data_IF_475471887952
#
_entry.id   IF_475471887952
#
_cell.length_a   1.000
_cell.length_b   1.000
_cell.length_c   1.000
_cell.angle_alpha   90.00
_cell.angle_beta   90.00
_cell.angle_gamma   90.00
#
_symmetry.space_group_name_H-M   'P 1'
#
loop_
_entity.id
_entity.type
_entity.pdbx_description
1 polymer ?
#
# COMPACT_ATOMS: atom_id res chain seq x y z
N UNK A 1 -21.44 12.75 14.62
CA UNK A 1 -21.69 14.04 14.95
C UNK A 1 -20.58 15.14 14.90
N UNK A 2 -19.66 14.47 13.00
CA UNK A 2 -18.46 14.95 12.65
C UNK A 2 -18.84 15.65 11.80
N UNK A 3 -19.92 15.41 10.90
CA UNK A 3 -20.37 15.80 9.47
C UNK A 3 -20.16 17.03 9.22
N UNK A 4 -20.47 18.15 10.65
CA UNK A 4 -20.35 19.56 9.90
C UNK A 4 -18.92 20.15 9.99
N UNK A 5 -18.06 19.72 11.40
CA UNK A 5 -16.99 20.04 11.42
C UNK A 5 -15.94 20.70 9.68
N UNK A 6 -16.18 19.30 9.14
CA UNK A 6 -15.86 19.03 7.81
C UNK A 6 -15.99 19.97 6.69
N UNK A 7 -17.49 20.52 6.61
CA UNK A 7 -17.43 21.04 6.30
C UNK A 7 -17.22 22.86 6.28
N UNK A 8 -16.46 22.99 7.36
CA UNK A 8 -16.69 24.67 7.77
C UNK A 8 -14.84 24.44 7.48
N UNK A 9 -13.70 23.29 7.52
CA UNK A 9 -12.18 23.58 6.90
C UNK A 9 -11.99 23.73 5.59
N UNK A 10 -11.31 24.70 5.44
CA UNK A 10 -10.74 25.26 4.20
C UNK A 10 -10.52 24.16 3.23
N UNK A 11 -11.04 24.33 2.20
CA UNK A 11 -11.07 23.07 1.55
C UNK A 11 -9.27 22.06 0.52
N UNK A 12 -8.54 23.07 0.98
CA UNK A 12 -7.15 22.51 0.75
C UNK A 12 -6.79 22.06 1.92
N UNK A 13 -6.92 21.54 3.34
CA UNK A 13 -6.90 21.02 4.03
C UNK A 13 -7.34 19.59 4.24
N UNK A 14 -8.57 19.71 3.48
CA UNK A 14 -9.22 18.81 2.97
C UNK A 14 -8.67 17.54 2.84
N UNK A 15 -7.83 17.45 1.53
CA UNK A 15 -7.27 16.87 0.65
C UNK A 15 -6.30 15.81 1.52
N UNK A 16 -5.00 16.48 2.09
CA UNK A 16 -4.36 15.88 3.21
C UNK A 16 -5.19 15.19 4.23
N UNK A 17 -5.57 15.89 4.93
CA UNK A 17 -6.64 14.98 5.51
C UNK A 17 -7.19 13.50 5.20
N UNK A 18 -7.87 13.85 3.72
CA UNK A 18 -8.09 12.38 3.03
C UNK A 18 -7.08 11.36 2.88
N UNK A 19 -6.10 11.66 2.50
CA UNK A 19 -4.54 11.35 2.29
C UNK A 19 -4.07 10.30 3.11
N UNK A 20 -4.10 11.32 4.35
CA UNK A 20 -3.73 10.65 5.80
C UNK A 20 -4.39 9.72 6.03
N UNK A 21 -6.02 9.44 6.16
CA UNK A 21 -6.93 8.78 6.60
C UNK A 21 -6.88 7.31 5.72
N UNK A 22 -6.67 7.49 4.37
CA UNK A 22 -6.23 6.62 3.33
C UNK A 22 -5.39 5.71 3.81
N UNK A 23 -3.64 6.39 4.00
CA UNK A 23 -2.84 5.95 4.31
C UNK A 23 -2.93 5.04 6.09
N UNK A 24 -3.68 5.38 6.52
CA UNK A 24 -3.58 4.77 7.91
C UNK A 24 -4.59 3.29 7.84
N UNK A 25 -5.38 3.60 7.03
CA UNK A 25 -6.31 2.32 6.37
C UNK A 25 -5.22 1.51 5.68
N UNK A 26 -4.80 2.13 4.72
CA UNK A 26 -3.29 0.90 4.11
C UNK A 26 -2.62 0.27 4.90
N UNK A 27 -2.30 1.34 6.46
CA UNK A 27 -0.99 0.37 7.06
C UNK A 27 -1.92 -0.59 8.23
N UNK A 28 -3.29 -0.45 8.03
CA UNK A 28 -4.13 -1.10 9.01
C UNK A 28 -4.28 -2.64 7.94
N UNK A 29 -4.15 -2.68 6.71
CA UNK A 29 -4.36 -3.54 5.49
C UNK A 29 -3.07 -4.16 5.12
N UNK A 30 -1.92 -3.86 5.60
CA UNK A 30 -0.66 -4.26 5.91
C UNK A 30 -0.48 -4.85 7.37
N UNK A 31 -0.62 -4.47 7.99
CA UNK A 31 -0.69 -5.29 9.09
C UNK A 31 -1.33 -6.77 9.14
N UNK A 32 -3.19 -6.33 8.84
CA UNK A 32 -3.77 -7.69 8.96
C UNK A 32 -2.85 -8.46 7.67
N UNK A 33 -2.03 -8.22 6.68
CA UNK A 33 -1.45 -9.43 5.65
C UNK A 33 -0.35 -9.78 6.24
N UNK A 34 0.27 -9.00 6.77
CA UNK A 34 1.62 -9.43 7.80
C UNK A 34 0.78 -10.70 8.75
N UNK A 35 -0.36 -10.25 9.28
CA UNK A 35 -1.15 -11.26 10.31
C UNK A 35 -1.28 -12.38 9.88
N UNK A 36 -1.45 -12.53 8.61
CA UNK A 36 -2.36 -13.16 7.61
C UNK A 36 -1.09 -15.08 7.43
N UNK A 37 0.18 -13.90 7.06
CA UNK A 37 1.05 -14.89 6.46
C UNK A 37 1.85 -15.43 7.65
N UNK A 38 1.30 -14.92 9.17
CA UNK A 38 1.89 -16.19 9.80
C UNK A 38 1.25 -17.83 9.64
N UNK A 39 0.19 -17.74 9.08
CA UNK A 39 -0.44 -18.88 9.07
C UNK A 39 -1.48 -19.65 10.23
N UNK A 40 -2.21 -20.42 9.95
CA UNK A 40 -3.06 -21.08 10.89
C UNK A 40 -4.70 -21.19 10.90
N UNK A 41 -5.48 -21.31 11.45
CA UNK A 41 -6.73 -21.21 11.41
C UNK A 41 -7.15 -19.70 11.27
N UNK A 42 -6.47 -18.66 11.46
CA UNK A 42 -7.05 -17.57 11.33
C UNK A 42 -7.03 -16.59 10.03
N UNK A 43 -6.11 -17.44 9.08
CA UNK A 43 -5.56 -16.87 7.94
C UNK A 43 -7.12 -16.37 6.97
N UNK A 44 -8.62 -17.10 7.30
CA UNK A 44 -9.96 -16.75 6.64
C UNK A 44 -10.08 -15.17 7.47
N UNK A 45 -9.91 -15.15 8.54
CA UNK A 45 -10.55 -14.24 9.19
C UNK A 45 -9.60 -12.61 8.88
N UNK A 46 -7.97 -12.80 8.83
CA UNK A 46 -7.10 -11.88 8.11
C UNK A 46 -7.64 -11.63 6.40
N UNK A 47 -8.12 -12.83 5.32
CA UNK A 47 -8.50 -12.26 4.70
C UNK A 47 -9.84 -11.58 4.35
N UNK A 48 -10.58 -11.62 4.93
CA UNK A 48 -11.99 -10.55 5.34
C UNK A 48 -11.79 -9.29 5.84
N UNK A 49 -10.57 -8.96 6.89
CA UNK A 49 -9.89 -7.80 7.50
C UNK A 49 -9.29 -7.11 6.37
N UNK A 50 -8.57 -7.75 5.38
CA UNK A 50 -7.74 -6.75 3.96
C UNK A 50 -9.18 -6.47 3.40
N UNK A 51 -9.84 -7.40 3.26
CA UNK A 51 -10.76 -6.92 2.31
C UNK A 51 -12.00 -5.73 2.62
N UNK A 52 -12.19 -5.91 3.87
CA UNK A 52 -12.48 -4.54 5.03
C UNK A 52 -11.98 -3.49 4.65
N UNK A 53 -10.57 -3.24 4.68
CA UNK A 53 -9.79 -2.19 4.79
C UNK A 53 -9.93 -1.55 3.07
N UNK A 54 -9.95 -2.83 2.58
CA UNK A 54 -9.95 -2.37 0.97
C UNK A 54 -11.07 -1.33 0.46
N UNK A 55 -11.88 -1.73 0.76
CA UNK A 55 -13.37 -1.22 0.84
C UNK A 55 -13.69 0.15 1.69
N UNK A 56 -12.73 0.08 2.65
CA UNK A 56 -12.68 1.69 3.73
C UNK A 56 -11.94 2.64 2.81
N UNK A 57 -10.97 2.20 2.30
CA UNK A 57 -9.85 2.97 0.99
C UNK A 57 -10.38 3.26 0.07
N UNK A 58 -11.33 2.57 -0.61
CA UNK A 58 -11.64 2.75 -1.91
C UNK A 58 -13.11 4.53 -1.88
N UNK A 59 -14.08 3.85 -0.57
CA UNK A 59 -14.64 5.03 0.03
C UNK A 59 -14.05 6.24 0.26
N UNK A 60 -12.46 6.38 1.11
CA UNK A 60 -12.02 7.76 0.96
C UNK A 60 -11.28 8.02 -0.61
N UNK A 61 -10.53 7.18 -1.14
CA UNK A 61 -9.91 7.45 -2.68
C UNK A 61 -11.37 8.59 -3.56
N UNK A 62 -12.89 7.42 -3.26
CA UNK A 62 -14.03 8.08 -4.07
C UNK A 62 -14.07 9.75 -3.66
N UNK A 63 -13.65 9.65 -2.15
CA UNK A 63 -13.77 11.27 -1.80
C UNK A 63 -13.22 12.06 -2.04
N UNK A 64 -11.81 11.72 -2.20
CA UNK A 64 -10.53 12.33 -2.88
C UNK A 64 -11.30 13.21 -4.21
N UNK A 65 -11.71 12.10 -5.06
CA UNK A 65 -11.92 12.09 -6.54
C UNK A 65 -13.01 13.50 -6.71
N UNK A 66 -14.26 12.61 -5.91
CA UNK A 66 -15.11 13.78 -6.02
C UNK A 66 -14.95 15.43 -6.01
N UNK A 67 -14.25 15.48 -4.26
CA UNK A 67 -13.62 16.84 -3.86
C UNK A 67 -12.64 17.85 -4.85
N UNK A 68 -12.03 16.59 -5.76
CA UNK A 68 -11.46 17.07 -6.84
C UNK A 68 -12.15 17.79 -7.91
N UNK A 69 -13.02 17.03 -8.10
CA UNK A 69 -14.03 17.86 -9.36
C UNK A 69 -15.10 18.99 -8.83
N UNK A 70 -15.06 19.00 -7.51
CA UNK A 70 -15.66 20.32 -7.09
C UNK A 70 -14.98 21.34 -6.86
N UNK A 71 -13.58 20.98 -6.45
CA UNK A 71 -12.67 21.95 -5.77
C UNK A 71 -12.17 23.24 -7.21
N UNK A 72 -12.47 24.25 -6.97
CA UNK A 72 -11.38 25.30 -8.06
C UNK A 72 -10.17 25.20 -8.35
N UNK A 73 -9.42 25.66 -6.60
CA UNK A 73 -8.24 25.63 -6.23
C UNK A 73 -8.13 24.84 -5.55
N UNK A 74 -6.98 24.24 -5.96
CA UNK A 74 -6.04 22.80 -5.41
C UNK A 74 -5.13 23.00 -4.77
N UNK A 75 -4.52 22.30 -3.28
CA UNK A 75 -3.45 22.06 -2.98
C UNK A 75 -1.81 22.00 -3.76
N UNK A 76 -2.05 21.02 -4.47
CA UNK A 76 -1.06 20.87 -5.47
C UNK A 76 -1.82 20.55 -6.70
N UNK A 77 -1.10 19.91 -7.79
CA UNK A 77 -1.82 19.97 -9.38
C UNK A 77 -2.39 19.03 -9.00
N UNK A 78 -3.74 19.04 -10.15
CA UNK A 78 -5.06 18.35 -10.21
C UNK A 78 -4.63 16.74 -10.60
N UNK A 79 -3.86 16.58 -11.44
CA UNK A 79 -2.77 15.55 -11.54
C UNK A 79 -1.96 14.81 -10.77
N UNK A 80 -1.58 15.36 -9.83
CA UNK A 80 -0.67 14.82 -8.37
C UNK A 80 -1.54 14.56 -7.21
N UNK A 81 -3.05 14.58 -7.24
CA UNK A 81 -4.00 14.92 -6.27
C UNK A 81 -4.15 13.39 -7.29
N UNK A 82 -5.09 13.19 -8.21
CA UNK A 82 -5.36 12.11 -8.58
C UNK A 82 -4.23 11.04 -8.88
N UNK A 83 -3.24 11.13 -9.17
CA UNK A 83 -2.43 10.11 -9.74
C UNK A 83 -1.75 9.45 -8.61
N UNK A 84 -1.38 10.29 -7.59
CA UNK A 84 -1.03 10.09 -6.16
C UNK A 84 -2.20 9.24 -5.40
N UNK A 85 -3.69 9.61 -5.24
CA UNK A 85 -4.39 8.82 -4.34
C UNK A 85 -5.21 7.87 -5.02
N UNK A 86 -4.69 7.35 -6.16
CA UNK A 86 -4.75 6.08 -7.60
C UNK A 86 -3.66 4.84 -7.07
N UNK A 87 -2.42 5.89 -6.89
CA UNK A 87 -1.15 4.90 -6.50
C UNK A 87 -1.30 4.14 -5.25
N UNK A 88 -1.85 5.17 -4.33
CA UNK A 88 -2.11 4.96 -3.33
C UNK A 88 -3.48 3.78 -2.59
N UNK A 89 -3.99 4.00 -3.25
CA UNK A 89 -5.34 2.96 -3.52
C UNK A 89 -5.24 1.68 -4.39
N UNK A 90 -4.05 1.36 -5.17
CA UNK A 90 -3.42 -0.14 -5.42
C UNK A 90 -2.93 -0.48 -5.06
N UNK A 91 -1.84 -0.05 -4.03
CA UNK A 91 -0.85 -0.75 -3.10
C UNK A 91 -1.89 -1.59 -2.39
N UNK A 92 -3.74 -1.18 -1.67
CA UNK A 92 -4.48 -2.03 -0.73
C UNK A 92 -5.47 -2.77 -1.21
N UNK A 93 -5.54 -2.11 -3.04
CA UNK A 93 -6.43 -3.32 -3.76
C UNK A 93 -5.54 -4.87 -4.26
N UNK A 94 -4.14 -4.19 -4.12
CA UNK A 94 -3.17 -5.57 -4.42
C UNK A 94 -3.19 -6.41 -3.23
N UNK A 95 -2.91 -5.92 -1.73
CA UNK A 95 -3.02 -6.46 -0.56
C UNK A 95 -4.57 -7.26 -0.77
N UNK A 96 -5.55 -6.98 -1.23
CA UNK A 96 -6.46 -7.69 -1.54
C UNK A 96 -6.84 -8.69 -2.11
N UNK A 97 -6.55 -8.28 -3.35
CA UNK A 97 -5.89 -9.42 -4.54
C UNK A 97 -4.97 -10.56 -3.79
N UNK A 98 -4.23 -10.17 -2.98
CA UNK A 98 -3.63 -11.32 -2.60
C UNK A 98 -3.94 -11.99 -0.94
N UNK A 99 -4.95 -11.96 -0.55
CA UNK A 99 -5.99 -12.17 0.18
C UNK A 99 -6.93 -13.13 -0.80
N UNK A 100 -7.13 -12.64 -1.59
CA UNK A 100 -8.41 -13.47 -2.10
C UNK A 100 -7.54 -15.04 -2.93
N UNK A 101 -6.49 -14.27 -3.83
CA UNK A 101 -5.59 -15.98 -4.18
C UNK A 101 -5.31 -17.02 -3.08
N UNK A 102 -4.72 -16.31 -2.05
CA UNK A 102 -4.52 -16.84 -0.66
C UNK A 102 -5.60 -17.58 0.08
N UNK A 103 -6.75 -16.74 0.08
CA UNK A 103 -8.02 -17.77 0.14
C UNK A 103 -8.79 -18.94 -0.58
N UNK A 104 -8.75 -18.25 -2.05
CA UNK A 104 -8.99 -19.38 -3.04
C UNK A 104 -8.66 -20.56 -3.37
N UNK A 105 -6.98 -20.24 -2.96
CA UNK A 105 -5.91 -21.77 -2.77
C UNK A 105 -6.14 -22.36 -1.38
N UNK A 106 -6.85 -21.94 -0.53
CA UNK A 106 -6.97 -22.33 1.17
C UNK A 106 -6.06 -22.60 1.52
N UNK A 107 -4.97 -21.53 1.24
CA UNK A 107 -3.37 -21.73 2.23
C UNK A 107 -3.69 -21.56 3.65
N UNK A 108 -3.15 -22.35 4.29
CA UNK A 108 -2.64 -22.13 5.71
C UNK A 108 -1.29 -21.94 6.83
N UNK A 109 -0.19 -22.26 5.38
CA UNK A 109 1.20 -22.18 5.97
C UNK A 109 1.81 -21.22 4.99
N UNK A 110 2.75 -20.68 4.96
CA UNK A 110 3.70 -19.62 4.38
C UNK A 110 5.01 -19.96 4.49
N UNK A 111 5.87 -19.89 3.82
CA UNK A 111 7.55 -19.97 3.50
C UNK A 111 8.21 -18.75 4.42
N UNK A 112 8.79 -18.97 5.52
CA UNK A 112 9.58 -17.75 6.29
C UNK A 112 9.81 -16.46 4.87
N UNK A 113 10.57 -16.21 3.47
CA UNK A 113 10.48 -15.27 2.68
C UNK A 113 9.10 -14.90 2.40
N UNK A 114 8.20 -15.28 2.17
CA UNK A 114 6.80 -14.79 2.73
C UNK A 114 5.99 -14.26 3.71
N UNK A 115 6.71 -14.66 4.57
CA UNK A 115 6.28 -13.67 5.80
C UNK A 115 7.54 -12.54 6.27
N UNK A 116 8.43 -12.19 6.06
CA UNK A 116 8.94 -11.53 5.72
C UNK A 116 9.16 -9.94 4.76
N UNK A 117 8.50 -10.86 3.31
CA UNK A 117 7.65 -9.70 2.62
C UNK A 117 6.66 -9.32 2.96
N UNK A 118 5.80 -9.77 4.07
CA UNK A 118 5.07 -9.40 4.88
C UNK A 118 5.52 -8.01 5.81
N UNK A 119 6.54 -8.23 6.16
CA UNK A 119 7.06 -6.93 7.80
C UNK A 119 7.64 -6.27 6.93
N UNK A 120 8.28 -6.59 5.59
CA UNK A 120 7.92 -5.19 4.40
C UNK A 120 7.00 -4.66 3.62
N UNK A 121 5.80 -4.76 3.47
CA UNK A 121 4.89 -4.58 3.45
C UNK A 121 4.65 -3.39 4.28
N UNK A 122 4.42 -3.94 5.60
CA UNK A 122 4.14 -2.89 7.16
C UNK A 122 4.92 -1.88 6.66
N UNK A 123 6.45 -2.28 6.62
CA UNK A 123 7.50 -0.66 6.72
C UNK A 123 6.64 0.04 5.53
N UNK A 124 6.93 -0.63 4.18
CA UNK A 124 7.13 0.24 3.38
C UNK A 124 5.37 1.47 3.31
N UNK A 125 4.10 0.65 3.51
CA UNK A 125 3.08 1.28 4.14
C UNK A 125 3.04 2.43 5.36
N UNK A 126 3.71 1.95 6.37
CA UNK A 126 4.51 3.02 7.15
C UNK A 126 5.07 4.25 6.62
N UNK A 127 6.21 3.74 5.88
CA UNK A 127 6.99 5.08 5.83
C UNK A 127 6.02 5.95 4.92
N UNK A 128 5.21 5.22 3.57
CA UNK A 128 4.15 5.90 3.21
C UNK A 128 3.38 6.99 4.00
N UNK A 129 2.78 6.04 5.06
CA UNK A 129 1.99 7.23 5.54
C UNK A 129 2.99 8.38 6.54
N UNK A 130 3.87 8.12 6.89
CA UNK A 130 4.81 9.03 7.66
C UNK A 130 5.48 10.11 6.48
N UNK A 131 5.25 10.02 4.94
CA UNK A 131 5.81 10.73 3.87
C UNK A 131 4.66 11.62 3.54
N UNK A 132 3.01 10.96 3.87
CA UNK A 132 1.87 12.11 3.68
C UNK A 132 1.50 13.16 4.02
N UNK A 133 1.81 13.58 5.32
CA UNK A 133 1.65 14.79 6.01
C UNK A 133 2.90 16.05 5.71
N UNK A 134 3.79 15.33 5.22
CA UNK A 134 4.82 16.35 4.75
C UNK A 134 4.36 16.91 3.34
N UNK A 135 3.45 16.70 2.50
CA UNK A 135 3.30 17.52 1.44
C UNK A 135 2.30 18.18 1.64
N UNK A 136 2.01 18.96 3.17
CA UNK A 136 1.64 20.09 3.03
C UNK A 136 2.41 21.27 3.41
N UNK A 137 3.67 21.04 2.99
CA UNK A 137 5.03 21.85 3.30
C UNK A 137 6.41 21.32 2.58
N UNK A 138 6.05 20.68 1.46
CA UNK A 138 7.00 20.12 0.53
C UNK A 138 8.39 21.28 0.45
N UNK A 139 8.72 22.78 0.25
CA UNK A 139 9.26 23.68 0.49
C UNK A 139 10.24 23.09 1.02
N UNK A 140 9.77 22.97 2.34
CA UNK A 140 10.56 22.75 3.71
C UNK A 140 10.99 21.01 4.32
N UNK A 141 10.02 20.48 3.67
CA UNK A 141 10.08 18.78 3.72
C UNK A 141 10.98 17.76 3.00
N UNK A 142 11.52 18.68 1.45
CA UNK A 142 11.50 18.11 0.33
C UNK A 142 12.69 17.08 0.62
N UNK A 143 14.05 17.48 1.40
CA UNK A 143 15.13 16.36 1.58
C UNK A 143 14.59 15.70 2.39
N UNK A 144 13.87 15.47 3.54
CA UNK A 144 13.26 14.42 4.34
C UNK A 144 12.06 13.91 3.60
N UNK A 145 11.45 13.88 3.06
CA UNK A 145 10.47 13.51 1.86
C UNK A 145 11.26 12.35 0.70
N UNK A 146 12.46 13.13 -0.01
CA UNK A 146 12.98 12.50 -0.59
C UNK A 146 13.77 11.25 0.26
N UNK A 147 14.22 11.37 1.80
CA UNK A 147 14.90 10.35 2.24
C UNK A 147 13.66 9.06 2.38
N UNK A 148 12.64 9.39 2.48
CA UNK A 148 11.92 8.76 2.99
C UNK A 148 11.51 7.47 1.46
N UNK A 149 10.99 8.20 0.52
CA UNK A 149 10.49 7.89 -0.97
C UNK A 149 12.00 6.85 -1.33
N UNK A 150 13.33 7.25 -0.71
CA UNK A 150 14.46 5.86 -1.04
C UNK A 150 14.36 5.06 -0.19
N UNK A 151 13.88 5.23 1.11
CA UNK A 151 13.63 4.24 2.10
C UNK A 151 13.02 2.80 1.07
N UNK A 152 11.54 3.31 0.63
CA UNK A 152 10.22 2.55 0.42
C UNK A 152 11.64 1.64 -1.18
N UNK A 153 12.21 2.58 -1.95
CA UNK A 153 12.34 1.77 -3.05
C UNK A 153 13.89 0.77 -2.59
N UNK A 154 14.55 1.12 -1.46
CA UNK A 154 15.36 0.28 -0.94
C UNK A 154 14.63 -1.13 -0.66
N UNK A 155 13.50 -0.51 0.02
CA UNK A 155 12.47 -2.09 0.41
C UNK A 155 11.52 -2.94 -0.71
N UNK A 156 11.67 -2.16 -1.65
CA UNK A 156 11.41 -2.97 -2.97
C UNK A 156 12.15 -3.63 -3.33
N UNK A 157 13.64 -3.03 -3.44
CA UNK A 157 14.83 -3.91 -3.95
C UNK A 157 15.15 -5.14 -2.88
N UNK A 158 14.82 -4.99 -1.87
CA UNK A 158 14.92 -6.32 -1.44
C UNK A 158 13.87 -7.25 -1.13
N UNK A 159 13.08 -6.78 -1.53
CA UNK A 159 11.59 -7.81 -2.01
C UNK A 159 11.71 -8.63 -3.08
N UNK A 160 12.17 -7.78 -4.27
CA UNK A 160 12.73 -8.22 -4.98
C UNK A 160 13.64 -9.71 -5.09
N UNK A 161 14.62 -9.41 -4.61
CA UNK A 161 15.54 -10.58 -3.81
C UNK A 161 15.16 -11.48 -3.04
N UNK A 162 14.36 -11.45 -2.52
CA UNK A 162 13.44 -12.09 -1.53
C UNK A 162 12.43 -13.15 -2.52
N UNK A 163 12.16 -12.77 -3.36
CA UNK A 163 11.11 -12.94 -4.40
C UNK A 163 11.47 -14.24 -5.03
N UNK A 164 12.96 -13.58 -6.05
CA UNK A 164 13.58 -14.61 -6.61
C UNK A 164 14.12 -15.65 -5.88
N UNK A 165 14.51 -15.63 -5.00
CA UNK A 165 15.75 -16.25 -4.06
C UNK A 165 13.91 -16.91 -3.55
N UNK A 166 12.94 -16.97 -3.00
CA UNK A 166 11.93 -17.95 -2.68
C UNK A 166 11.26 -18.67 -3.67
N UNK A 167 11.24 -18.28 -4.81
CA UNK A 167 10.89 -18.87 -5.86
C UNK A 167 11.89 -19.81 -6.37
N UNK A 168 12.88 -19.87 -6.61
CA UNK A 168 14.12 -20.17 -7.20
C UNK A 168 14.37 -21.72 -5.72
N UNK A 169 14.45 -21.60 -4.63
CA UNK A 169 13.91 -22.58 -3.15
C UNK A 169 12.60 -23.22 -3.26
N UNK A 170 11.64 -22.92 -3.62
CA UNK A 170 10.69 -23.45 -3.68
C UNK A 170 10.34 -24.24 -4.97
N UNK A 171 11.09 -24.18 -6.28
CA UNK A 171 11.35 -24.80 -7.50
C UNK A 171 12.00 -25.98 -7.25
N UNK A 172 13.53 -25.59 -5.99
CA UNK A 172 14.16 -26.97 -5.80
C UNK A 172 13.20 -27.82 -4.58
N UNK A 173 12.55 -27.69 -3.88
CA UNK A 173 11.92 -28.34 -2.37
C UNK A 173 10.66 -28.91 -3.21
N UNK A 174 9.83 -28.24 -4.09
CA UNK A 174 8.55 -29.15 -4.45
C UNK A 174 8.45 -30.07 -5.55
N UNK A 175 7.96 -31.06 -5.32
CA UNK A 175 7.90 -32.14 -6.35
C UNK A 175 6.60 -32.17 -6.63
N UNK A 176 5.36 -31.60 -6.55
CA UNK A 176 3.95 -31.67 -6.79
C UNK A 176 3.77 -29.82 -7.45
N UNK A 177 3.75 -30.28 -9.15
CA UNK A 177 3.53 -28.92 -9.52
C UNK A 177 2.16 -27.94 -9.34
N UNK A 178 1.13 -28.36 -8.35
CA UNK A 178 0.16 -27.69 -8.12
C UNK A 178 0.92 -26.45 -7.21
N UNK A 179 1.13 -27.19 -5.85
CA UNK A 179 1.99 -26.77 -4.58
C UNK A 179 2.60 -26.24 -5.02
N UNK A 180 4.23 -26.25 -6.32
CA UNK A 180 4.87 -25.06 -6.92
C UNK A 180 4.27 -23.69 -7.32
N UNK A 181 3.05 -23.99 -8.29
CA UNK A 181 2.31 -22.85 -8.95
C UNK A 181 1.48 -22.01 -8.11
N UNK A 182 1.17 -22.45 -7.13
CA UNK A 182 0.26 -21.90 -6.02
C UNK A 182 1.51 -20.98 -4.92
N UNK A 183 2.28 -21.82 -4.79
CA UNK A 183 3.47 -21.11 -4.22
C UNK A 183 3.86 -19.73 -4.74
N UNK A 184 4.40 -20.08 -6.01
CA UNK A 184 4.64 -19.17 -7.34
C UNK A 184 3.78 -17.69 -7.11
N UNK A 185 2.84 -18.32 -7.31
CA UNK A 185 1.76 -17.26 -7.58
C UNK A 185 1.68 -16.33 -6.06
N UNK A 186 1.64 -16.66 -4.87
CA UNK A 186 1.74 -15.70 -3.60
C UNK A 186 3.18 -14.76 -3.75
N UNK A 187 4.11 -15.72 -4.28
CA UNK A 187 5.24 -14.86 -4.08
C UNK A 187 5.24 -13.59 -5.22
N UNK A 188 4.48 -13.65 -6.53
CA UNK A 188 4.20 -12.52 -7.39
C UNK A 188 3.58 -12.06 -7.00
N UNK A 189 2.31 -12.28 -5.63
CA UNK A 189 1.03 -11.22 -5.52
C UNK A 189 2.18 -10.21 -4.48
N UNK A 190 2.73 -10.75 -3.52
CA UNK A 190 3.56 -10.18 -2.49
C UNK A 190 4.94 -9.32 -2.83
N UNK A 191 5.22 -10.06 -3.85
CA UNK A 191 6.36 -8.94 -4.93
C UNK A 191 5.48 -7.52 -5.58
N UNK A 192 4.60 -7.91 -5.95
CA UNK A 192 3.78 -6.66 -6.44
C UNK A 192 2.96 -5.67 -5.92
N UNK A 193 2.44 -6.79 -4.73
CA UNK A 193 1.98 -5.07 -3.53
C UNK A 193 3.33 -4.20 -2.89
N UNK A 194 4.51 -4.74 -3.00
CA UNK A 194 5.95 -3.67 -2.47
C UNK A 194 5.99 -2.61 -3.71
N UNK A 195 5.98 -3.46 -4.98
CA UNK A 195 5.82 -2.51 -6.20
C UNK A 195 4.98 -1.37 -6.14
N UNK A 196 3.45 -1.69 -5.57
CA UNK A 196 2.49 -0.61 -5.54
C UNK A 196 3.13 0.50 -4.70
N UNK A 197 3.98 0.04 -3.08
CA UNK A 197 4.50 1.08 -2.77
C UNK A 197 5.58 1.95 -3.28
N UNK A 198 6.25 1.49 -4.12
CA UNK A 198 7.37 2.25 -5.06
C UNK A 198 6.77 2.96 -6.15
N UNK A 199 5.57 2.91 -6.42
CA UNK A 199 4.50 4.01 -7.39
C UNK A 199 4.18 5.09 -6.35
N UNK A 200 3.68 4.74 -5.30
CA UNK A 200 3.31 5.57 -4.54
C UNK A 200 4.65 6.39 -4.29
N UNK A 201 5.87 5.96 -3.82
CA UNK A 201 6.90 6.80 -3.55
C UNK A 201 7.89 7.43 -4.72
N UNK A 202 7.07 6.84 -6.23
CA UNK A 202 7.87 7.96 -6.99
C UNK A 202 6.75 8.60 -7.46
N UNK A 203 5.67 8.78 -7.02
CA UNK A 203 4.39 9.98 -7.20
C UNK A 203 4.70 11.11 -6.04
N UNK A 204 4.94 10.69 -4.89
CA UNK A 204 5.95 11.94 -4.07
C UNK A 204 6.84 12.36 -4.02
N UNK A 205 7.53 11.47 -5.04
CA UNK A 205 8.98 12.11 -5.78
C UNK A 205 8.78 13.08 -7.00
N UNK A 206 8.25 12.54 -7.58
CA UNK A 206 7.07 13.66 -9.15
C UNK A 206 6.95 15.25 -8.33
N UNK A 207 5.45 14.72 -6.92
CA UNK A 207 5.20 16.21 -6.54
C UNK A 207 6.42 16.83 -6.10
N UNK A 208 7.56 16.38 -5.26
CA UNK A 208 8.47 17.50 -4.66
C UNK A 208 9.33 17.99 -5.81
N UNK A 209 9.62 17.19 -6.74
CA UNK A 209 10.52 17.65 -7.95
C UNK A 209 9.59 19.22 -9.02
N UNK A 210 8.31 19.07 -8.91
CA UNK A 210 7.52 19.47 -9.52
C UNK A 210 6.93 21.55 -8.83
N UNK A 211 7.74 21.15 -7.36
CA UNK A 211 6.95 22.22 -6.37
C UNK A 211 8.40 22.45 -5.50
N UNK A 212 9.60 22.23 -5.68
CA UNK A 212 10.92 22.94 -5.49
C UNK A 212 11.61 23.52 -6.61
#
# INVERSE_FOLDING_TARGET
MLGWFRALMPREKRFFELFAQHAQVTVAGAQALREMLKGGDDVLHYCKEIGARELEADEIAREVLTALRRTFITPLDRGDIKDLITSMDDAIDQMNKTAKVISLFEMSTFEPPMREMGEIIVRAATISMEAIPLLRSIGKEAGRLNGLTEKIIRLEEQSDEMHDQGRKELFRRQTDPFAFMVGTEVYDHLESVVDRFEDVANEISAIVIENV
#
